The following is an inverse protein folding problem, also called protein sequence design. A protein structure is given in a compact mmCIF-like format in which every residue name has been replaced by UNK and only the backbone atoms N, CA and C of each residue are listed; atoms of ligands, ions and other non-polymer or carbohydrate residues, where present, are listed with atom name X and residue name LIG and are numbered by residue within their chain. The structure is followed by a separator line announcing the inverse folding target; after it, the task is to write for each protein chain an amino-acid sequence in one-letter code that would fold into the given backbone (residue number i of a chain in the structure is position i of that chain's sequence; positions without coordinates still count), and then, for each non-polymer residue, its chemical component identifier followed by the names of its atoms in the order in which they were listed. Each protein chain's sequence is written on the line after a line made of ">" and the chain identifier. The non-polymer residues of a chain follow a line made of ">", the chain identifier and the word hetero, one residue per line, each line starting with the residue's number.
data_IF_488616574673
#
_entry.id   IF_488616574673
#
_cell.length_a   1.000
_cell.length_b   1.000
_cell.length_c   1.000
_cell.angle_alpha   90.00
_cell.angle_beta   90.00
_cell.angle_gamma   90.00
#
_symmetry.space_group_name_H-M   'P 1'
#
loop_
_entity.id
_entity.type
_entity.pdbx_description
1 polymer ?
#
# COMPACT_ATOMS: atom_id res chain seq x y z
N UNK A 1 -20.69 -8.75 12.85
CA UNK A 1 -19.80 -7.81 12.74
C UNK A 1 -19.09 -7.73 11.44
N UNK A 2 -19.71 -7.12 10.43
CA UNK A 2 -19.16 -6.93 9.32
C UNK A 2 -17.97 -6.23 9.03
N UNK A 3 -16.72 -6.71 9.25
CA UNK A 3 -15.42 -5.71 8.58
C UNK A 3 -15.52 -5.20 7.86
N UNK A 4 -15.14 -3.58 7.63
CA UNK A 4 -14.93 -3.07 6.54
C UNK A 4 -13.56 -3.88 5.98
N UNK A 5 -14.31 -4.87 5.32
CA UNK A 5 -12.66 -5.52 4.52
C UNK A 5 -12.47 -4.86 3.53
N UNK A 6 -10.91 -4.23 3.77
CA UNK A 6 -10.05 -4.21 2.44
C UNK A 6 -9.57 -5.12 1.61
N UNK A 7 -9.99 -5.39 0.15
CA UNK A 7 -9.87 -6.71 -0.31
C UNK A 7 -7.98 -6.27 -1.08
N UNK A 8 -7.33 -7.69 -0.42
CA UNK A 8 -6.09 -8.25 -0.82
C UNK A 8 -5.25 -7.59 0.63
N UNK A 9 -5.87 -6.60 1.26
CA UNK A 9 -5.36 -6.31 2.61
C UNK A 9 -5.22 -7.59 3.67
N UNK A 10 -4.20 -7.80 4.14
CA UNK A 10 -4.01 -9.14 5.07
C UNK A 10 -4.60 -8.53 6.83
N UNK A 11 -5.40 -9.88 7.78
CA UNK A 11 -6.01 -8.97 8.26
C UNK A 11 -5.18 -8.45 9.48
N UNK A 12 -3.96 -8.89 9.73
CA UNK A 12 -2.71 -7.76 10.62
C UNK A 12 -1.86 -6.83 9.61
N UNK A 13 -2.29 -5.94 9.75
CA UNK A 13 -1.60 -4.58 9.55
C UNK A 13 -0.35 -4.04 10.64
N UNK A 14 0.80 -4.66 10.82
CA UNK A 14 1.70 -3.75 11.79
C UNK A 14 2.02 -2.49 11.36
N UNK A 15 2.29 -2.06 10.12
CA UNK A 15 2.19 -0.63 10.04
C UNK A 15 1.61 0.06 9.23
N UNK A 16 1.33 1.34 8.52
CA UNK A 16 0.89 2.01 7.69
C UNK A 16 1.40 3.67 7.94
N UNK A 17 2.32 3.95 5.98
CA UNK A 17 2.99 5.30 6.08
C UNK A 17 1.52 5.83 4.71
N UNK A 18 1.68 7.21 5.20
CA UNK A 18 1.10 8.17 3.87
C UNK A 18 2.59 9.05 3.18
N UNK A 19 2.97 8.81 2.00
CA UNK A 19 3.88 9.37 1.46
C UNK A 19 2.78 10.84 0.76
N UNK A 20 3.45 12.00 0.65
CA UNK A 20 3.27 13.07 -0.48
C UNK A 20 3.45 12.60 -1.81
N UNK A 21 2.46 13.14 -2.81
CA UNK A 21 2.37 12.90 -4.21
C UNK A 21 1.52 13.55 -4.67
N UNK A 22 2.30 14.79 -5.16
CA UNK A 22 1.09 15.66 -5.98
C UNK A 22 0.24 15.21 -7.27
N UNK A 23 0.89 14.16 -7.56
CA UNK A 23 0.40 13.36 -9.02
C UNK A 23 -0.89 13.18 -8.86
N UNK A 24 -1.10 12.42 -7.09
CA UNK A 24 -2.59 11.42 -6.10
C UNK A 24 -3.67 12.45 -6.81
N UNK A 25 -4.74 12.19 -7.05
CA UNK A 25 -5.93 13.32 -6.67
C UNK A 25 -6.21 13.74 -4.98
N UNK A 26 -5.63 12.71 -4.10
CA UNK A 26 -5.87 13.36 -2.71
C UNK A 26 -4.40 13.59 -2.31
N UNK A 27 -3.35 13.74 -3.09
CA UNK A 27 -2.41 14.32 -2.77
C UNK A 27 -1.64 13.22 -2.05
N UNK A 28 -1.70 12.07 -1.82
CA UNK A 28 -0.69 10.67 -1.44
C UNK A 28 -0.81 9.66 -2.00
N UNK A 29 0.30 8.87 -2.01
CA UNK A 29 0.42 7.20 -1.98
C UNK A 29 0.50 6.77 -0.32
N UNK A 30 -0.24 5.81 -0.48
CA UNK A 30 -0.72 5.24 0.72
C UNK A 30 0.08 3.36 1.03
N UNK A 31 0.97 3.12 1.75
CA UNK A 31 1.32 1.78 1.68
C UNK A 31 1.19 1.40 3.02
N UNK A 32 1.27 -0.20 3.16
CA UNK A 32 0.40 -0.74 4.94
C UNK A 32 1.66 -2.11 4.34
N UNK A 33 2.15 -2.23 5.85
CA UNK A 33 3.38 -3.40 5.84
C UNK A 33 2.34 -4.71 6.83
N UNK A 34 3.09 -5.73 6.92
CA UNK A 34 2.92 -6.73 6.90
C UNK A 34 3.42 -8.11 7.41
N UNK A 35 4.19 -8.04 8.35
CA UNK A 35 5.48 -8.73 8.41
C UNK A 35 6.40 -8.46 7.34
N UNK A 36 7.13 -9.19 6.54
CA UNK A 36 7.88 -9.20 5.37
C UNK A 36 7.30 -8.85 4.50
N UNK A 37 6.13 -8.52 4.42
CA UNK A 37 4.67 -7.95 3.06
C UNK A 37 4.68 -6.56 3.19
N UNK A 38 4.41 -6.14 1.86
CA UNK A 38 4.43 -4.81 1.66
C UNK A 38 3.13 -4.43 0.51
N UNK A 39 2.41 -3.58 1.30
CA UNK A 39 1.02 -3.53 -0.28
C UNK A 39 0.85 -1.86 -0.15
N UNK A 40 0.64 -1.79 -1.71
CA UNK A 40 0.14 -0.52 -2.23
C UNK A 40 -0.97 -0.38 -1.94
N UNK A 41 -1.84 0.96 -1.54
CA UNK A 41 -3.09 0.70 -0.99
C UNK A 41 -3.99 1.87 -2.08
N UNK A 42 -5.35 1.02 -2.25
CA UNK A 42 -5.99 2.44 -2.98
C UNK A 42 -7.24 2.42 -2.21
N UNK A 43 -6.69 4.05 -1.62
CA UNK A 43 -8.29 4.21 -0.49
C UNK A 43 -9.74 4.30 -0.89
N UNK A 44 -9.79 5.35 -2.24
CA UNK A 44 -10.94 5.41 -2.64
C UNK A 44 -11.63 3.63 -3.16
N UNK A 45 -11.23 2.82 -3.88
CA UNK A 45 -11.53 1.16 -4.03
C UNK A 45 -11.15 0.62 -2.81
N UNK A 46 -10.82 0.80 -1.72
CA UNK A 46 -10.35 -0.16 -0.56
C UNK A 46 -9.60 -1.29 -1.12
N UNK A 47 -8.91 -1.18 -1.96
CA UNK A 47 -8.20 -2.45 -2.37
C UNK A 47 -6.31 -2.23 -2.19
N UNK A 48 -5.96 -3.74 -1.40
CA UNK A 48 -4.58 -3.83 -1.66
C UNK A 48 -4.06 -4.43 -2.44
N UNK A 49 -2.49 -4.13 -2.68
CA UNK A 49 -2.38 -4.96 -4.42
C UNK A 49 -0.46 -5.22 -3.23
N UNK A 50 -0.19 -6.48 -3.01
CA UNK A 50 1.39 -6.84 -2.39
C UNK A 50 1.82 -6.30 -3.51
N UNK A 51 2.79 -5.81 -3.27
CA UNK A 51 4.47 -5.23 -3.78
C UNK A 51 5.20 -6.80 -3.71
N UNK A 52 5.38 -7.41 -4.52
CA UNK A 52 6.42 -8.21 -5.08
C UNK A 52 7.65 -7.75 -5.94
N UNK A 53 8.45 -7.20 -4.54
CA UNK A 53 10.02 -7.14 -5.19
C UNK A 53 10.52 -7.75 -5.89
N UNK A 54 10.79 -7.91 -7.16
CA UNK A 54 11.67 -9.14 -8.16
C UNK A 54 13.07 -8.27 -7.54
N UNK A 55 13.82 -9.84 -6.76
CA UNK A 55 15.19 -9.45 -5.82
C UNK A 55 16.06 -8.32 -6.92
N UNK A 56 16.30 -7.11 -6.63
CA UNK A 56 17.18 -6.29 -7.25
C UNK A 56 16.28 -4.80 -8.08
N UNK A 57 15.10 -5.05 -7.88
CA UNK A 57 14.42 -3.37 -8.47
C UNK A 57 13.85 -2.30 -6.85
N UNK A 58 14.67 -1.42 -7.36
CA UNK A 58 14.21 -0.52 -5.87
C UNK A 58 12.73 0.22 -6.72
N UNK A 59 11.64 0.50 -5.95
CA UNK A 59 10.49 1.26 -6.14
C UNK A 59 10.92 2.65 -6.89
N UNK A 60 11.67 3.00 -6.81
CA UNK A 60 11.88 4.62 -6.46
C UNK A 60 12.28 4.76 -8.22
N UNK A 61 11.55 5.64 -9.19
CA UNK A 61 11.70 5.95 -10.34
C UNK A 61 12.44 7.31 -9.90
N UNK A 62 13.27 7.55 -8.81
CA UNK A 62 14.14 8.85 -8.72
C UNK A 62 14.99 9.09 -10.00
N UNK A 63 14.82 9.57 -10.92
CA UNK A 63 15.05 10.07 -11.95
C UNK A 63 16.63 11.12 -11.73
#
# INVERSE_FOLDING_TARGET
>A
KQGTLWRGLPDTVTSAISLPNLRKPDGYDYYAFSKDQYYNIDVPSRTARAITTRSGQTLSKVW
#
